data_IF_466403043515
#
_entry.id   IF_466403043515
#
_cell.length_a   1.000
_cell.length_b   1.000
_cell.length_c   1.000
_cell.angle_alpha   90.00
_cell.angle_beta   90.00
_cell.angle_gamma   90.00
#
_symmetry.space_group_name_H-M   'P 1'
#
loop_
_entity.id
_entity.type
_entity.pdbx_description
1 polymer ?
#
# COMPACT_ATOMS: atom_id res chain seq x y z
N UNK A 1 -6.69 -49.13 26.23
CA UNK A 1 -6.66 -49.31 27.57
C UNK A 1 -5.66 -49.15 28.23
N UNK A 2 -5.72 -47.36 28.77
CA UNK A 2 -5.30 -46.78 29.57
C UNK A 2 -4.87 -47.13 31.01
N UNK A 3 -3.57 -46.79 31.30
CA UNK A 3 -4.08 -46.40 32.73
C UNK A 3 -3.24 -45.02 32.96
N UNK A 4 -3.85 -43.68 34.05
CA UNK A 4 -3.40 -42.71 34.59
C UNK A 4 -2.70 -42.86 35.46
N UNK A 5 -1.93 -42.00 35.92
CA UNK A 5 -1.04 -41.83 37.17
C UNK A 5 -0.77 -40.52 37.58
N UNK A 6 -1.08 -39.29 37.61
CA UNK A 6 -0.78 -38.11 38.41
C UNK A 6 0.15 -38.06 39.80
N UNK A 7 0.87 -37.23 39.03
CA UNK A 7 2.16 -36.69 40.17
C UNK A 7 2.31 -35.33 39.58
N UNK A 8 2.09 -33.99 39.89
CA UNK A 8 1.96 -33.31 41.01
C UNK A 8 3.41 -32.98 41.94
N UNK A 9 4.34 -32.16 41.69
CA UNK A 9 5.06 -31.41 42.48
C UNK A 9 4.51 -29.88 42.31
N UNK A 10 4.22 -29.28 43.91
CA UNK A 10 3.68 -28.27 44.18
C UNK A 10 4.84 -27.50 44.88
N UNK A 11 4.85 -26.36 45.47
CA UNK A 11 5.84 -25.28 45.98
C UNK A 11 6.96 -24.41 45.42
N UNK A 12 7.02 -23.44 45.52
CA UNK A 12 6.47 -22.27 46.85
C UNK A 12 6.39 -20.79 46.57
N UNK A 13 5.73 -19.89 46.63
CA UNK A 13 5.62 -18.09 47.12
C UNK A 13 6.41 -17.54 45.68
N UNK A 14 6.00 -16.35 45.79
CA UNK A 14 5.50 -15.91 46.85
C UNK A 14 4.27 -14.67 46.15
N UNK A 15 3.46 -14.13 46.61
CA UNK A 15 2.52 -13.39 46.35
C UNK A 15 3.05 -11.82 46.71
N UNK A 16 3.76 -10.51 45.73
CA UNK A 16 3.75 -9.51 46.41
C UNK A 16 2.97 -8.39 45.48
N UNK A 17 1.73 -7.96 45.95
CA UNK A 17 0.65 -6.79 45.56
C UNK A 17 1.85 -5.97 45.59
N UNK A 18 1.26 -5.10 44.58
CA UNK A 18 1.28 -3.60 44.93
C UNK A 18 2.87 -2.66 44.72
N UNK A 19 2.59 -1.46 43.70
CA UNK A 19 1.98 -0.32 43.83
C UNK A 19 1.37 -0.01 42.54
N UNK A 20 0.34 0.46 42.74
CA UNK A 20 -0.08 1.40 42.09
C UNK A 20 0.82 2.69 41.83
N UNK A 21 1.11 2.66 40.67
CA UNK A 21 1.88 4.17 40.00
C UNK A 21 1.12 5.28 39.56
N UNK A 22 0.63 5.80 40.97
CA UNK A 22 -0.24 7.11 40.56
C UNK A 22 0.75 8.03 39.54
N UNK A 23 0.41 8.27 38.47
CA UNK A 23 0.88 8.90 37.29
C UNK A 23 -0.40 9.85 37.89
N UNK A 24 0.40 11.27 38.62
CA UNK A 24 0.12 12.34 38.37
C UNK A 24 -0.59 12.72 37.36
N UNK A 25 -1.73 13.16 37.54
CA UNK A 25 -2.67 13.70 36.56
C UNK A 25 -1.78 15.02 35.83
N UNK A 26 -0.99 15.49 35.35
CA UNK A 26 -0.40 16.81 35.47
C UNK A 26 -1.42 17.38 34.00
N UNK A 27 -2.15 18.40 34.54
CA UNK A 27 -2.95 18.48 32.56
C UNK A 27 -2.51 19.45 32.20
N UNK A 28 -2.68 19.20 30.86
CA UNK A 28 -1.82 20.04 29.81
C UNK A 28 -2.98 21.20 29.71
N UNK A 29 -2.94 22.36 30.34
CA UNK A 29 -3.91 23.66 30.18
C UNK A 29 -3.17 23.72 28.30
N UNK A 30 -2.98 23.08 27.48
CA UNK A 30 -3.01 23.32 25.95
C UNK A 30 -4.07 23.35 24.95
N UNK A 31 -4.50 24.31 24.46
CA UNK A 31 -5.93 24.46 23.70
C UNK A 31 -5.49 23.15 22.76
N UNK A 32 -6.28 22.57 21.89
CA UNK A 32 -5.78 22.02 21.27
C UNK A 32 -5.78 22.86 19.85
N UNK A 33 -4.74 23.05 19.25
CA UNK A 33 -4.07 24.02 17.88
C UNK A 33 -4.34 21.84 17.13
N UNK A 34 -5.26 22.11 15.94
CA UNK A 34 -5.90 21.31 15.36
C UNK A 34 -4.34 21.68 14.62
N UNK A 35 -4.18 19.87 14.41
CA UNK A 35 -2.54 19.53 13.73
C UNK A 35 -3.25 19.52 12.13
N UNK A 36 -3.95 20.38 11.90
CA UNK A 36 -3.88 20.04 10.13
C UNK A 36 -3.04 19.69 9.22
N UNK A 37 -2.36 18.69 8.49
CA UNK A 37 -2.00 18.67 7.08
C UNK A 37 -0.30 19.22 7.39
N UNK A 38 0.46 17.83 7.02
CA UNK A 38 1.24 17.69 5.76
C UNK A 38 1.39 15.96 5.77
N UNK A 39 0.40 15.22 5.13
CA UNK A 39 0.61 13.87 4.91
C UNK A 39 1.43 14.12 3.38
N UNK A 40 2.51 13.57 2.98
CA UNK A 40 3.17 13.95 1.75
C UNK A 40 3.24 12.46 0.83
N UNK A 41 2.11 12.04 1.09
CA UNK A 41 1.40 11.09 -0.26
C UNK A 41 0.24 11.76 -0.35
N UNK A 42 0.06 12.69 -1.19
CA UNK A 42 -1.08 12.80 -2.26
C UNK A 42 -0.80 11.89 -3.22
N UNK A 43 -1.52 11.20 -3.93
CA UNK A 43 -1.91 11.08 -5.08
C UNK A 43 -1.11 10.58 -5.96
N UNK A 44 0.07 9.72 -5.82
CA UNK A 44 0.94 9.23 -6.41
C UNK A 44 0.02 8.32 -7.77
N UNK A 45 -0.84 8.03 -7.63
CA UNK A 45 -1.88 7.16 -9.01
C UNK A 45 -3.11 7.84 -8.90
N UNK A 46 -3.65 8.46 -8.18
CA UNK A 46 -5.14 9.01 -8.35
C UNK A 46 -5.17 10.22 -9.04
N UNK A 47 -4.23 11.59 -9.10
CA UNK A 47 -4.12 12.09 -9.66
C UNK A 47 -3.88 12.44 -11.16
N UNK A 48 -4.98 11.64 -11.99
CA UNK A 48 -5.19 12.04 -13.59
C UNK A 48 -4.85 13.60 -13.52
N UNK A 49 -3.98 14.04 -13.48
CA UNK A 49 -3.72 15.69 -13.87
C UNK A 49 -3.71 16.11 -15.13
N UNK A 50 -4.96 17.10 -15.25
CA UNK A 50 -5.25 17.31 -16.45
C UNK A 50 -3.99 17.74 -17.23
N UNK A 51 -3.06 17.70 -16.82
CA UNK A 51 -2.05 18.53 -17.55
C UNK A 51 -0.91 17.15 -17.94
N UNK A 52 -1.02 15.92 -18.33
CA UNK A 52 -0.81 15.00 -18.82
C UNK A 52 -0.10 15.43 -19.87
N UNK A 53 0.57 15.23 -20.89
CA UNK A 53 0.90 15.73 -22.44
C UNK A 53 1.22 14.44 -22.68
N UNK A 54 0.61 14.56 -24.16
CA UNK A 54 0.18 13.11 -25.15
C UNK A 54 2.15 12.76 -25.51
N UNK A 55 2.33 11.13 -25.50
CA UNK A 55 3.20 10.75 -25.73
C UNK A 55 3.67 10.92 -27.80
N UNK A 56 4.96 11.40 -27.61
CA UNK A 56 5.30 11.74 -29.08
C UNK A 56 5.70 9.81 -29.72
N UNK A 57 5.64 9.18 -29.10
CA UNK A 57 5.66 7.37 -29.62
C UNK A 57 4.80 6.61 -28.92
N UNK A 58 3.53 6.95 -29.27
CA UNK A 58 2.30 6.00 -28.58
C UNK A 58 3.09 4.37 -28.41
N UNK A 59 3.09 3.85 -29.21
CA UNK A 59 3.67 2.66 -29.47
C UNK A 59 4.76 2.08 -28.64
N UNK A 60 5.61 2.38 -28.81
CA UNK A 60 7.11 2.57 -28.06
C UNK A 60 6.94 2.68 -26.07
N UNK A 61 5.96 3.78 -25.99
CA UNK A 61 5.48 4.03 -24.87
C UNK A 61 4.52 2.97 -23.97
N UNK A 62 3.57 1.85 -24.72
CA UNK A 62 2.88 0.69 -24.42
C UNK A 62 4.07 0.29 -24.23
N UNK A 63 4.86 -0.22 -25.24
CA UNK A 63 5.74 -1.60 -24.86
C UNK A 63 6.12 -1.65 -23.50
N UNK A 64 6.64 -0.02 -23.42
CA UNK A 64 7.38 0.01 -22.33
C UNK A 64 6.41 0.09 -20.34
N UNK A 65 5.28 0.25 -21.00
CA UNK A 65 4.36 0.18 -20.35
C UNK A 65 3.99 -1.28 -19.43
N UNK A 66 3.82 -2.25 -20.90
CA UNK A 66 3.71 -3.36 -20.61
C UNK A 66 4.84 -4.00 -19.46
N UNK A 67 6.16 -4.11 -19.84
CA UNK A 67 7.48 -3.99 -19.55
C UNK A 67 7.44 -3.89 -17.37
N UNK A 68 6.89 -2.67 -17.66
CA UNK A 68 7.07 -1.80 -16.16
C UNK A 68 5.87 -2.85 -15.54
N UNK A 69 4.92 -3.07 -16.21
CA UNK A 69 3.75 -3.74 -15.42
C UNK A 69 4.55 -5.27 -14.81
N UNK A 70 5.13 -5.59 -15.68
CA UNK A 70 6.11 -7.12 -14.95
C UNK A 70 7.14 -6.83 -14.55
N UNK A 71 7.33 -6.32 -14.00
CA UNK A 71 8.92 -5.48 -13.41
C UNK A 71 8.94 -6.06 -12.21
N UNK A 72 9.50 -6.69 -11.34
CA UNK A 72 9.67 -7.03 -10.38
C UNK A 72 9.97 -5.72 -9.04
N UNK A 73 10.71 -4.77 -9.53
CA UNK A 73 10.51 -3.49 -8.75
C UNK A 73 9.31 -2.41 -8.57
N UNK A 74 8.68 -2.66 -7.51
CA UNK A 74 7.43 -1.62 -7.34
C UNK A 74 7.49 -0.56 -7.95
N UNK A 75 8.93 0.61 -7.61
CA UNK A 75 8.42 1.71 -8.40
C UNK A 75 8.48 1.79 -10.01
N UNK A 76 9.15 0.82 -10.62
CA UNK A 76 8.89 0.64 -12.03
C UNK A 76 7.81 0.06 -12.09
N UNK A 77 6.68 -0.86 -11.37
CA UNK A 77 4.77 -1.31 -11.66
C UNK A 77 4.29 0.29 -11.25
N UNK A 78 4.49 1.30 -10.52
CA UNK A 78 3.88 2.67 -10.33
C UNK A 78 3.95 3.22 -11.58
N UNK A 79 5.50 3.53 -12.45
CA UNK A 79 5.44 4.11 -13.19
C UNK A 79 4.78 3.39 -14.76
N UNK A 80 4.60 2.39 -14.98
CA UNK A 80 4.14 1.68 -16.03
C UNK A 80 2.51 2.10 -15.39
N UNK A 81 2.03 2.09 -13.95
CA UNK A 81 0.60 2.33 -14.23
C UNK A 81 0.69 3.87 -14.68
N UNK A 82 0.99 4.48 -14.08
CA UNK A 82 1.38 6.19 -14.54
C UNK A 82 1.28 6.03 -15.66
N UNK A 83 1.93 5.24 -17.24
CA UNK A 83 2.52 5.53 -18.18
C UNK A 83 0.89 4.75 -18.73
N UNK A 84 0.45 3.69 -17.95
CA UNK A 84 -1.06 3.20 -18.51
C UNK A 84 -2.03 4.38 -18.36
N UNK A 85 -2.47 5.23 -17.17
CA UNK A 85 -2.98 6.27 -17.33
C UNK A 85 -3.06 7.81 -18.37
N UNK A 86 -1.78 7.78 -18.64
CA UNK A 86 -1.46 8.69 -19.60
C UNK A 86 -2.18 8.20 -21.08
N UNK A 87 -1.49 6.92 -21.23
CA UNK A 87 -2.01 6.25 -22.75
C UNK A 87 -3.50 5.77 -22.56
N UNK A 88 -4.34 5.98 -21.53
CA UNK A 88 -6.22 5.76 -21.41
C UNK A 88 -6.37 6.94 -21.99
N UNK A 89 -5.79 8.36 -21.39
CA UNK A 89 -6.32 10.02 -21.90
C UNK A 89 -6.11 9.98 -23.26
N UNK A 90 -4.94 9.77 -23.88
CA UNK A 90 -4.73 10.01 -25.31
C UNK A 90 -4.50 9.33 -26.00
N UNK A 91 -4.35 7.85 -25.83
CA UNK A 91 -4.36 7.34 -26.81
C UNK A 91 -4.62 5.70 -27.01
N UNK A 92 -5.85 5.65 -26.72
CA UNK A 92 -7.16 4.54 -26.88
C UNK A 92 -6.91 3.63 -28.30
N UNK A 93 -6.86 4.08 -28.91
CA UNK A 93 -6.62 3.34 -30.29
C UNK A 93 -5.41 2.50 -30.31
N UNK A 94 -4.50 3.06 -29.71
CA UNK A 94 -3.29 1.59 -29.59
C UNK A 94 -3.60 0.63 -28.42
N UNK A 95 -3.83 1.29 -27.57
CA UNK A 95 -4.44 0.10 -26.50
C UNK A 95 -5.38 -0.66 -26.56
N UNK A 96 -6.71 -0.39 -27.76
CA UNK A 96 -7.58 -1.03 -27.85
C UNK A 96 -7.16 -2.67 -28.41
N UNK A 97 -6.09 -3.25 -29.15
CA UNK A 97 -5.45 -4.38 -29.52
C UNK A 97 -4.94 -5.20 -28.37
N UNK A 98 -4.60 -4.49 -27.32
CA UNK A 98 -3.77 -4.99 -26.16
C UNK A 98 -4.54 -4.68 -24.53
N UNK A 99 -5.93 -3.95 -24.71
CA UNK A 99 -6.55 -3.79 -23.70
C UNK A 99 -6.53 -5.26 -22.92
N UNK A 100 -7.01 -6.60 -23.23
CA UNK A 100 -6.52 -7.57 -22.15
C UNK A 100 -5.40 -7.96 -22.05
N UNK A 101 -4.73 -7.83 -22.58
CA UNK A 101 -2.97 -8.32 -22.03
C UNK A 101 -2.92 -6.92 -20.67
N UNK A 102 -3.05 -5.67 -20.76
CA UNK A 102 -3.16 -4.75 -19.71
C UNK A 102 -4.03 -5.22 -18.57
N UNK A 103 -4.82 -5.05 -18.83
CA UNK A 103 -6.39 -5.66 -17.75
C UNK A 103 -5.56 -7.20 -16.98
N UNK A 104 -4.94 -8.26 -17.49
CA UNK A 104 -4.86 -8.83 -16.90
C UNK A 104 -3.43 -8.64 -16.17
N UNK A 105 -2.40 -8.26 -16.56
CA UNK A 105 -1.14 -7.65 -16.18
C UNK A 105 -1.60 -6.96 -14.47
N UNK A 106 -2.79 -5.70 -15.32
CA UNK A 106 -3.12 -4.87 -13.92
C UNK A 106 -3.42 -5.37 -12.75
N UNK A 107 -4.68 -6.59 -12.88
CA UNK A 107 -5.27 -7.40 -11.68
C UNK A 107 -4.14 -7.75 -11.25
N UNK A 108 -2.94 -8.39 -11.41
CA UNK A 108 -1.81 -8.97 -10.98
C UNK A 108 -1.54 -8.31 -9.92
N UNK A 109 -1.46 -7.01 -10.28
CA UNK A 109 -1.40 -5.83 -9.25
C UNK A 109 -2.71 -5.41 -7.38
N UNK A 110 -3.51 -6.12 -7.77
CA UNK A 110 -4.79 -5.64 -7.03
C UNK A 110 -4.42 -6.12 -5.61
N UNK A 111 -3.71 -7.83 -5.57
CA UNK A 111 -3.06 -8.42 -4.51
C UNK A 111 -1.83 -7.87 -4.23
N UNK A 112 -1.23 -6.87 -3.94
CA UNK A 112 -0.09 -6.39 -4.11
C UNK A 112 0.39 -6.04 -2.47
N UNK A 113 1.19 -6.07 -1.22
CA UNK A 113 1.63 -5.97 -0.17
C UNK A 113 1.68 -4.43 -0.44
N UNK A 114 2.10 -3.79 -1.20
CA UNK A 114 2.89 -2.20 -1.34
C UNK A 114 1.51 -1.57 -1.81
N UNK A 115 0.72 -1.08 -0.65
CA UNK A 115 -0.75 -0.22 -1.26
C UNK A 115 -0.75 0.88 -1.98
N UNK A 116 0.75 1.45 -2.45
CA UNK A 116 1.09 1.85 -3.61
C UNK A 116 0.59 1.45 -4.95
N UNK A 117 0.78 0.27 -5.49
CA UNK A 117 1.02 -0.43 -6.16
C UNK A 117 -0.64 -1.23 -6.47
N UNK A 118 -1.33 -1.36 -5.58
CA UNK A 118 -2.94 -1.74 -5.36
C UNK A 118 -3.77 -0.66 -5.24
N UNK A 119 -3.13 0.39 -4.89
CA UNK A 119 -4.47 1.29 -5.29
C UNK A 119 -5.11 1.94 -6.97
#
# INVERSE_FOLDING_TARGET
>A
PEPETTQSEELTGEEKSSPLHQRKLIKPTGKPKLRTTKGTTRDVIGSASPDVAPFPNPKEALNRCLQQLEHPEWEVTVQGLQTLVRLTCHHTTQLSPVLHQVVVAVTKHIRNLRSQVAR
#
